data_IF_347559114597
#
_entry.id   IF_347559114597
#
_cell.length_a   1.000
_cell.length_b   1.000
_cell.length_c   1.000
_cell.angle_alpha   90.00
_cell.angle_beta   90.00
_cell.angle_gamma   90.00
#
_symmetry.space_group_name_H-M   'P 1'
#
loop_
_entity.id
_entity.type
_entity.pdbx_description
1 polymer ?
#
# COMPACT_ATOMS: atom_id res chain seq x y z
N UNK A 1 0.85 -9.30 -10.89
CA UNK A 1 0.23 -7.89 -10.19
C UNK A 1 0.76 -8.63 -8.76
N UNK A 2 1.15 -8.49 -7.55
CA UNK A 2 1.40 -9.28 -6.41
C UNK A 2 0.49 -8.00 -5.41
N UNK A 3 -0.26 -9.07 -4.55
CA UNK A 3 -1.25 -8.18 -3.67
C UNK A 3 -1.13 -8.63 -2.07
N UNK A 4 -0.48 -7.22 -1.83
CA UNK A 4 -0.35 -7.55 -0.10
C UNK A 4 -1.51 -7.28 0.80
N UNK A 5 -1.51 -8.52 1.30
CA UNK A 5 -3.14 -8.48 2.41
C UNK A 5 -2.36 -7.99 3.96
N UNK A 6 -3.81 -7.70 4.64
CA UNK A 6 -3.45 -6.90 5.63
C UNK A 6 -2.94 -7.76 6.99
N UNK A 7 -1.91 -7.01 7.58
CA UNK A 7 -1.30 -7.83 8.58
C UNK A 7 -2.28 -7.81 10.00
N UNK A 8 -3.08 -9.01 10.48
CA UNK A 8 -3.99 -9.33 11.75
C UNK A 8 -3.62 -8.33 13.13
N UNK A 9 -4.14 -7.06 12.74
CA UNK A 9 -4.16 -6.80 14.34
C UNK A 9 -3.22 -6.66 15.22
N UNK A 10 -3.04 -7.74 15.91
CA UNK A 10 -2.09 -8.53 16.79
C UNK A 10 -1.00 -8.22 16.63
N UNK A 11 -0.61 -8.11 15.24
CA UNK A 11 0.59 -8.41 15.08
C UNK A 11 1.05 -7.24 14.39
N UNK A 12 0.82 -5.61 14.22
CA UNK A 12 0.59 -4.46 14.37
C UNK A 12 1.99 -3.84 14.89
N UNK A 13 2.80 -3.22 14.29
CA UNK A 13 4.01 -2.22 14.88
C UNK A 13 5.19 -3.35 15.31
N UNK A 14 5.35 -4.73 15.26
CA UNK A 14 6.29 -5.11 15.10
C UNK A 14 7.21 -5.36 14.21
N UNK A 15 7.18 -4.61 13.13
CA UNK A 15 7.90 -4.42 11.67
C UNK A 15 8.00 -5.79 11.01
N UNK A 16 7.04 -6.53 11.12
CA UNK A 16 6.98 -7.21 9.77
C UNK A 16 5.84 -6.95 9.01
N UNK A 17 5.09 -6.01 8.61
CA UNK A 17 4.58 -5.04 7.33
C UNK A 17 6.34 -4.32 6.44
N UNK A 18 7.01 -3.95 7.68
CA UNK A 18 8.02 -3.73 6.51
C UNK A 18 9.01 -4.67 6.08
N UNK A 19 9.31 -5.68 6.78
CA UNK A 19 9.91 -7.29 6.55
C UNK A 19 8.88 -7.71 4.86
N UNK A 20 7.98 -7.52 5.40
CA UNK A 20 7.58 -8.33 3.93
C UNK A 20 7.38 -7.43 2.92
N UNK A 21 7.57 -5.93 2.89
CA UNK A 21 7.28 -5.09 1.92
C UNK A 21 9.11 -4.99 1.31
N UNK A 22 9.69 -5.18 1.88
CA UNK A 22 11.17 -4.89 1.72
C UNK A 22 11.38 -6.90 0.80
N UNK A 23 10.75 -8.03 1.56
CA UNK A 23 11.16 -9.28 0.73
C UNK A 23 10.42 -9.35 -0.56
N UNK A 24 8.92 -8.57 -0.81
CA UNK A 24 8.62 -7.93 -2.08
C UNK A 24 9.39 -7.53 -3.21
N UNK A 25 10.05 -6.33 -2.51
CA UNK A 25 11.07 -5.35 -3.33
C UNK A 25 12.73 -6.38 -3.72
N UNK A 26 13.15 -6.70 -2.99
CA UNK A 26 13.86 -7.70 -3.18
C UNK A 26 13.72 -8.84 -4.47
N UNK A 27 12.41 -8.77 -4.06
CA UNK A 27 12.25 -10.75 -5.29
C UNK A 27 12.02 -9.76 -6.73
N UNK A 28 11.03 -8.61 -6.89
CA UNK A 28 10.66 -8.10 -7.62
C UNK A 28 11.75 -6.98 -8.28
N UNK A 29 12.38 -6.28 -7.94
CA UNK A 29 13.26 -5.53 -8.40
C UNK A 29 14.10 -5.69 -9.93
N UNK A 30 14.72 -7.04 -10.31
CA UNK A 30 14.71 -7.29 -10.95
C UNK A 30 14.16 -7.63 -12.18
N UNK A 31 12.51 -7.75 -12.35
CA UNK A 31 11.53 -8.16 -13.15
C UNK A 31 10.50 -6.69 -13.46
N UNK A 32 10.72 -5.86 -12.86
CA UNK A 32 9.34 -4.46 -12.63
C UNK A 32 10.40 -3.38 -12.42
N UNK A 33 9.91 -2.48 -12.91
CA UNK A 33 10.36 -1.26 -12.44
C UNK A 33 9.44 -0.62 -11.33
N UNK A 34 8.14 -0.62 -10.82
CA UNK A 34 7.46 -0.10 -10.07
C UNK A 34 6.48 -1.54 -9.05
N UNK A 35 6.52 -1.22 -7.70
CA UNK A 35 5.50 -1.51 -7.12
C UNK A 35 3.88 -0.91 -7.18
N UNK A 36 2.84 -0.97 -7.05
CA UNK A 36 1.79 -0.39 -7.10
C UNK A 36 1.30 -1.25 -5.07
N UNK A 37 -0.05 -0.36 -4.91
CA UNK A 37 -0.71 -0.70 -3.76
C UNK A 37 -2.12 0.09 -3.59
N UNK A 38 -3.04 -0.42 -3.86
CA UNK A 38 -4.83 0.19 -3.60
C UNK A 38 -5.14 0.03 -2.35
N UNK A 39 -5.45 1.39 -1.56
CA UNK A 39 -6.13 1.88 -0.57
C UNK A 39 -7.04 2.38 -0.70
N UNK A 40 -8.29 2.72 0.27
CA UNK A 40 -9.27 3.63 0.47
C UNK A 40 -8.62 5.34 0.47
N UNK A 41 -9.09 6.05 0.28
CA UNK A 41 -7.92 7.53 0.54
C UNK A 41 -8.16 8.15 1.87
N UNK A 42 -7.29 9.04 1.94
CA UNK A 42 -7.61 9.54 3.29
C UNK A 42 -9.08 10.10 3.75
N UNK A 43 -9.09 10.21 4.94
CA UNK A 43 -10.08 10.67 5.89
C UNK A 43 -11.51 9.69 5.57
N UNK A 44 -11.45 8.88 4.98
CA UNK A 44 -12.66 8.27 5.33
C UNK A 44 -12.94 7.20 6.53
N UNK A 45 -11.68 6.42 6.79
CA UNK A 45 -11.53 5.48 7.56
C UNK A 45 -10.20 5.71 8.78
N UNK A 46 -10.06 5.87 9.76
CA UNK A 46 -8.89 5.82 10.29
C UNK A 46 -8.27 4.45 10.36
N UNK A 47 -8.73 3.27 9.79
CA UNK A 47 -8.06 2.21 9.86
C UNK A 47 -7.06 2.68 8.28
N UNK A 48 -7.76 3.07 7.16
CA UNK A 48 -7.19 3.18 6.04
C UNK A 48 -6.14 4.11 6.38
N UNK A 49 -6.21 5.29 6.84
CA UNK A 49 -5.34 6.42 7.45
C UNK A 49 -4.04 6.17 7.53
N UNK A 50 -4.51 5.05 8.59
CA UNK A 50 -3.19 4.51 9.14
C UNK A 50 -2.33 3.29 7.99
N UNK A 51 -3.15 2.37 7.02
CA UNK A 51 -2.36 1.91 6.06
C UNK A 51 -1.75 2.82 5.21
N UNK A 52 -2.17 4.25 4.98
CA UNK A 52 -1.87 4.96 3.90
C UNK A 52 -0.69 5.86 4.57
N UNK A 53 -0.25 6.00 5.75
CA UNK A 53 0.97 6.19 5.99
C UNK A 53 2.01 5.19 6.45
N UNK A 54 1.10 4.08 6.54
CA UNK A 54 2.50 3.31 6.45
C UNK A 54 3.05 3.08 5.01
N UNK A 55 1.87 3.12 3.77
CA UNK A 55 2.86 2.61 2.72
C UNK A 55 3.59 4.22 2.53
N UNK A 56 3.32 5.17 2.76
CA UNK A 56 3.97 6.51 3.21
C UNK A 56 5.34 6.63 3.12
N UNK A 57 5.53 5.69 4.34
CA UNK A 57 6.59 5.80 5.23
C UNK A 57 7.77 4.54 5.08
N UNK A 58 7.20 3.48 3.90
CA UNK A 58 8.31 2.61 3.02
C UNK A 58 8.42 3.29 1.79
N UNK A 59 7.88 4.37 1.41
CA UNK A 59 8.10 5.11 -0.05
C UNK A 59 7.77 5.15 -1.28
N UNK A 60 6.11 4.62 -0.79
CA UNK A 60 5.31 4.83 -1.89
C UNK A 60 4.46 6.78 -1.81
N UNK A 61 4.34 6.54 -2.98
CA UNK A 61 3.66 7.87 -3.13
C UNK A 61 2.48 7.88 -3.81
N UNK A 62 1.47 8.62 -3.49
CA UNK A 62 0.24 8.53 -4.44
C UNK A 62 0.42 8.69 -5.66
N UNK A 63 -0.27 8.11 -6.38
CA UNK A 63 -0.77 8.10 -8.04
C UNK A 63 -1.78 8.86 -8.25
N UNK A 64 -2.48 8.60 -7.97
CA UNK A 64 -4.05 8.57 -8.18
C UNK A 64 -5.23 8.53 -7.48
N UNK A 65 -6.49 9.31 -7.41
CA UNK A 65 -7.55 8.57 -6.56
C UNK A 65 -8.71 8.35 -7.75
N UNK A 66 -9.14 7.17 -7.63
CA UNK A 66 -10.14 6.39 -8.23
C UNK A 66 -11.60 6.52 -7.45
N UNK A 67 -12.39 7.72 -7.62
CA UNK A 67 -13.77 8.01 -6.31
C UNK A 67 -14.50 6.74 -6.94
N UNK A 68 -14.93 6.22 -8.31
CA UNK A 68 -15.84 4.95 -8.36
C UNK A 68 -14.86 3.57 -8.97
N UNK A 69 -13.88 3.46 -8.44
CA UNK A 69 -13.18 2.47 -9.10
C UNK A 69 -13.54 0.93 -8.21
N UNK A 70 -13.98 1.14 -7.19
CA UNK A 70 -14.36 0.39 -6.10
C UNK A 70 -16.25 0.55 -6.09
N UNK A 71 -16.70 1.45 -5.13
CA UNK A 71 -17.42 2.54 -5.05
C UNK A 71 -17.65 3.83 -4.54
N UNK A 72 -18.39 4.40 -4.44
CA UNK A 72 -18.60 5.70 -4.11
C UNK A 72 -18.16 6.11 -2.52
N UNK A 73 -18.45 5.07 -1.76
CA UNK A 73 -17.92 5.27 -0.31
C UNK A 73 -16.70 4.90 -0.16
N UNK A 74 -16.24 4.31 -0.98
CA UNK A 74 -14.58 3.81 -0.86
C UNK A 74 -13.50 3.99 -2.11
N UNK A 75 -13.50 5.09 -2.24
CA UNK A 75 -12.78 5.81 -3.28
C UNK A 75 -11.19 5.11 -3.24
N UNK A 76 -10.73 4.40 -4.47
CA UNK A 76 -9.70 3.43 -4.51
C UNK A 76 -8.34 4.77 -4.42
N UNK A 77 -7.74 4.71 -3.73
CA UNK A 77 -6.42 5.18 -3.87
C UNK A 77 -5.40 4.29 -4.15
N UNK A 78 -4.66 4.62 -5.51
CA UNK A 78 -3.24 4.45 -5.83
C UNK A 78 -2.45 4.97 -4.92
N UNK A 79 -1.33 3.81 -4.77
CA UNK A 79 0.23 4.18 -4.55
C UNK A 79 1.12 3.87 -5.32
N UNK A 80 2.13 4.15 -5.45
CA UNK A 80 3.42 3.84 -6.45
C UNK A 80 4.85 3.67 -5.74
N UNK A 81 5.54 2.87 -6.10
CA UNK A 81 6.85 2.99 -5.72
C UNK A 81 7.66 2.23 -6.45
N UNK A 82 9.15 3.22 -7.13
CA UNK A 82 9.60 2.53 -8.02
C UNK A 82 11.23 2.03 -7.66
N UNK A 83 11.15 0.45 -7.88
CA UNK A 83 12.42 -0.63 -6.97
C UNK A 83 13.39 -1.03 -7.65
N UNK A 84 13.15 -0.26 -9.33
CA UNK A 84 14.61 -0.58 -10.28
C UNK A 84 15.63 0.62 -10.08
#
# INVERSE_FOLDING_TARGET
MAQIKEIKKDYHRQGIGSKLVNVLEMAARQQVDYLQVKTVAPGHYPTYDRTNAFYQAQGFKKLEIFPQLWDSHNPCMVLIEKIS
#
